data_IF_526210387557
#
_entry.id   IF_526210387557
#
_cell.length_a   1.000
_cell.length_b   1.000
_cell.length_c   1.000
_cell.angle_alpha   90.00
_cell.angle_beta   90.00
_cell.angle_gamma   90.00
#
_symmetry.space_group_name_H-M   'P 1'
#
loop_
_entity.id
_entity.type
_entity.pdbx_description
1 polymer ?
#
# COMPACT_ATOMS: atom_id res chain seq x y z
N UNK A 1 14.72 -25.48 11.33
CA UNK A 1 13.73 -26.37 11.51
C UNK A 1 12.19 -25.26 11.31
N UNK A 2 11.50 -25.50 10.74
CA UNK A 2 10.28 -24.82 10.07
C UNK A 2 9.64 -25.34 8.54
N UNK A 3 8.57 -26.05 8.49
CA UNK A 3 7.73 -26.44 7.61
C UNK A 3 6.73 -26.79 8.29
N UNK A 4 5.55 -25.72 8.18
CA UNK A 4 4.22 -26.23 8.35
C UNK A 4 3.49 -26.43 7.08
N UNK A 5 2.40 -27.32 6.63
CA UNK A 5 1.91 -27.82 5.26
C UNK A 5 0.47 -27.46 6.20
N UNK A 6 -0.12 -26.83 5.18
CA UNK A 6 -1.68 -26.85 5.52
C UNK A 6 -2.49 -27.85 4.45
N UNK A 7 -3.26 -28.57 4.97
CA UNK A 7 -4.44 -29.85 4.11
C UNK A 7 -5.32 -28.80 3.81
N UNK A 8 -5.48 -29.16 2.26
CA UNK A 8 -7.18 -28.98 2.13
C UNK A 8 -8.17 -30.11 2.33
N UNK A 9 -9.47 -29.50 2.87
CA UNK A 9 -10.07 -30.43 2.91
C UNK A 9 -10.93 -30.57 1.89
N UNK A 10 -11.40 -31.39 1.27
CA UNK A 10 -12.10 -32.17 0.20
C UNK A 10 -13.10 -33.02 0.63
N UNK A 11 -14.59 -32.03 0.51
CA UNK A 11 -15.57 -33.49 0.87
C UNK A 11 -16.08 -34.06 0.11
N UNK A 12 -16.32 -35.51 0.86
CA UNK A 12 -16.93 -36.67 0.28
C UNK A 12 -18.13 -37.09 0.80
N UNK A 13 -19.00 -37.07 -0.08
CA UNK A 13 -20.39 -37.46 -0.16
C UNK A 13 -20.28 -38.86 -0.23
N UNK A 14 -21.22 -39.55 1.11
CA UNK A 14 -21.15 -41.12 1.11
C UNK A 14 -22.32 -41.80 0.37
N UNK A 15 -22.35 -42.66 -0.78
CA UNK A 15 -23.45 -43.45 -1.13
C UNK A 15 -23.14 -45.01 -0.29
N UNK A 16 -24.15 -45.22 0.37
CA UNK A 16 -24.32 -46.80 0.72
C UNK A 16 -25.55 -47.65 -0.13
N UNK A 17 -25.53 -48.54 -0.36
CA UNK A 17 -26.49 -49.92 -0.78
C UNK A 17 -26.28 -50.00 -2.24
N UNK A 18 -26.07 -51.13 -2.85
CA UNK A 18 -26.46 -52.62 -2.29
C UNK A 18 -25.74 -53.97 -2.86
N UNK A 19 -25.28 -55.17 -1.51
CA UNK A 19 -25.43 -56.65 -2.43
C UNK A 19 -26.31 -57.41 -3.49
N UNK A 20 -25.78 -58.02 -4.37
CA UNK A 20 -26.68 -58.27 -5.78
C UNK A 20 -25.41 -58.89 -6.60
N UNK A 21 -25.79 -60.66 -6.36
CA UNK A 21 -25.05 -61.40 -6.83
C UNK A 21 -25.30 -61.54 -8.43
N UNK A 22 -23.87 -62.07 -9.31
CA UNK A 22 -24.07 -62.90 -9.93
C UNK A 22 -24.76 -63.96 -10.00
N UNK A 23 -25.23 -64.41 -11.31
CA UNK A 23 -25.02 -65.61 -11.63
C UNK A 23 -25.48 -65.99 -13.18
N UNK A 24 -24.80 -65.97 -14.06
CA UNK A 24 -24.76 -66.51 -15.53
C UNK A 24 -25.87 -67.68 -15.45
N UNK A 25 -26.15 -68.10 -17.31
CA UNK A 25 -27.10 -69.24 -17.42
C UNK A 25 -27.95 -68.84 -18.17
N UNK A 26 -28.55 -69.23 -19.14
CA UNK A 26 -28.10 -69.29 -20.69
C UNK A 26 -29.46 -69.49 -21.41
N UNK A 27 -29.35 -69.68 -23.12
CA UNK A 27 -30.30 -70.20 -23.83
C UNK A 27 -31.15 -69.09 -24.68
N UNK A 28 -30.83 -68.91 -25.90
CA UNK A 28 -31.50 -68.51 -27.47
C UNK A 28 -32.71 -67.57 -27.61
N UNK A 29 -32.16 -67.11 -28.44
CA UNK A 29 -32.92 -65.69 -29.20
C UNK A 29 -34.10 -66.73 -30.20
N UNK A 30 -35.52 -66.42 -30.27
CA UNK A 30 -35.56 -65.89 -31.22
C UNK A 30 -36.62 -64.76 -31.57
N UNK A 31 -35.82 -64.12 -32.96
CA UNK A 31 -36.56 -62.76 -33.96
C UNK A 31 -37.74 -62.54 -34.16
N UNK A 32 -37.84 -60.98 -33.76
CA UNK A 32 -38.56 -60.26 -34.68
C UNK A 32 -38.08 -58.80 -35.14
N UNK A 33 -37.92 -58.23 -36.17
CA UNK A 33 -37.17 -56.87 -36.17
C UNK A 33 -37.83 -55.89 -35.45
N UNK A 34 -36.69 -55.07 -35.01
CA UNK A 34 -37.34 -53.35 -34.55
C UNK A 34 -36.49 -52.92 -35.30
N UNK A 35 -37.06 -51.88 -36.05
CA UNK A 35 -36.51 -50.52 -36.49
C UNK A 35 -35.82 -49.86 -35.53
N UNK A 36 -34.17 -49.72 -35.69
CA UNK A 36 -33.44 -49.04 -34.89
C UNK A 36 -33.40 -48.11 -35.78
N UNK A 37 -34.01 -46.96 -35.60
CA UNK A 37 -33.24 -45.04 -36.18
C UNK A 37 -32.45 -44.88 -35.35
N UNK A 38 -31.45 -44.57 -35.94
CA UNK A 38 -30.24 -43.75 -35.38
C UNK A 38 -30.44 -42.51 -34.16
N UNK A 39 -30.06 -42.94 -33.11
CA UNK A 39 -30.13 -41.50 -32.42
C UNK A 39 -29.31 -40.79 -32.95
N UNK A 40 -29.99 -39.45 -33.10
CA UNK A 40 -29.40 -38.32 -34.09
C UNK A 40 -28.52 -37.56 -32.97
N UNK A 41 -27.34 -37.22 -32.96
CA UNK A 41 -26.61 -36.55 -31.93
C UNK A 41 -27.43 -35.23 -31.46
N UNK A 42 -27.73 -35.36 -30.11
CA UNK A 42 -28.30 -33.78 -29.41
C UNK A 42 -27.21 -32.75 -30.13
N UNK A 43 -27.37 -32.19 -30.77
CA UNK A 43 -27.12 -30.30 -30.84
C UNK A 43 -27.63 -29.66 -29.14
N UNK A 44 -26.50 -29.21 -28.24
CA UNK A 44 -26.22 -29.00 -27.33
C UNK A 44 -28.00 -27.46 -27.63
N UNK A 45 -28.96 -28.49 -27.08
CA UNK A 45 -30.11 -27.44 -27.27
C UNK A 45 -29.99 -26.40 -26.42
N UNK A 46 -30.00 -24.77 -27.06
CA UNK A 46 -30.20 -23.99 -26.86
C UNK A 46 -31.20 -23.84 -25.79
N UNK A 47 -30.76 -23.33 -24.48
CA UNK A 47 -31.91 -22.93 -23.52
C UNK A 47 -33.35 -22.45 -24.02
N UNK A 48 -34.69 -23.24 -23.48
CA UNK A 48 -35.46 -22.18 -23.43
C UNK A 48 -35.46 -21.11 -22.74
N UNK A 49 -36.60 -20.29 -23.27
CA UNK A 49 -36.55 -18.75 -22.25
C UNK A 49 -37.15 -18.75 -21.04
N UNK A 50 -37.71 -19.65 -20.79
CA UNK A 50 -38.25 -20.01 -19.27
C UNK A 50 -36.99 -20.81 -18.20
N UNK A 51 -35.69 -21.26 -18.80
CA UNK A 51 -34.42 -21.89 -18.26
C UNK A 51 -33.61 -20.63 -18.36
N UNK A 52 -33.22 -19.93 -19.02
CA UNK A 52 -32.87 -18.57 -19.23
C UNK A 52 -33.43 -18.00 -18.15
N UNK A 53 -34.48 -17.55 -17.89
CA UNK A 53 -35.58 -16.29 -17.30
C UNK A 53 -35.62 -17.03 -15.76
N UNK A 54 -35.37 -18.35 -15.64
CA UNK A 54 -35.32 -18.39 -14.07
C UNK A 54 -34.33 -18.78 -13.82
N UNK A 55 -33.02 -19.71 -14.59
CA UNK A 55 -31.50 -19.89 -14.21
C UNK A 55 -30.51 -19.33 -14.54
N UNK A 56 -30.69 -17.86 -14.97
CA UNK A 56 -29.29 -16.96 -15.18
C UNK A 56 -29.46 -16.43 -13.85
N UNK A 57 -27.79 -16.34 -14.17
CA UNK A 57 -26.76 -15.80 -12.73
C UNK A 57 -25.36 -15.25 -13.67
N UNK A 58 -25.07 -14.61 -12.80
CA UNK A 58 -23.88 -13.45 -12.74
C UNK A 58 -22.90 -15.02 -12.66
N UNK A 59 -21.71 -15.00 -13.14
CA UNK A 59 -20.79 -16.45 -13.25
C UNK A 59 -19.59 -15.59 -12.86
N UNK A 60 -19.08 -14.45 -13.51
CA UNK A 60 -18.00 -13.73 -13.34
C UNK A 60 -17.96 -12.41 -13.43
N UNK A 61 -16.93 -11.60 -13.49
CA UNK A 61 -16.14 -10.89 -14.22
C UNK A 61 -15.76 -11.18 -15.36
N UNK A 62 -16.17 -10.36 -16.39
CA UNK A 62 -15.50 -10.83 -17.77
C UNK A 62 -14.08 -10.44 -17.79
N UNK A 63 -12.86 -11.60 -18.57
CA UNK A 63 -11.76 -11.27 -18.28
C UNK A 63 -11.59 -9.66 -18.70
N UNK A 64 -10.44 -9.03 -18.79
CA UNK A 64 -10.20 -7.87 -19.13
C UNK A 64 -11.19 -6.76 -19.02
N UNK A 65 -11.99 -6.93 -18.30
CA UNK A 65 -12.74 -5.70 -18.00
C UNK A 65 -12.47 -4.86 -16.87
N UNK A 66 -12.38 -3.44 -16.46
CA UNK A 66 -12.19 -3.10 -15.23
C UNK A 66 -13.56 -2.42 -14.59
N UNK A 67 -13.74 -3.40 -13.78
CA UNK A 67 -15.27 -2.80 -13.51
C UNK A 67 -15.00 -2.66 -11.92
N UNK A 68 -14.09 -1.85 -11.76
CA UNK A 68 -14.12 -0.99 -10.31
C UNK A 68 -13.82 0.50 -11.43
N UNK A 69 -13.94 0.66 -12.45
CA UNK A 69 -13.86 2.02 -12.62
C UNK A 69 -14.81 2.17 -13.89
N UNK A 70 -15.39 0.91 -14.10
CA UNK A 70 -16.98 0.90 -14.89
C UNK A 70 -18.14 1.29 -13.70
N UNK A 71 -18.02 0.69 -12.67
CA UNK A 71 -19.25 1.16 -11.87
C UNK A 71 -18.71 1.66 -10.89
N UNK A 72 -19.43 3.24 -10.53
CA UNK A 72 -18.60 4.11 -9.03
C UNK A 72 -19.97 3.33 -7.85
N UNK A 73 -19.29 3.55 -7.16
CA UNK A 73 -19.51 2.89 -5.33
C UNK A 73 -21.11 3.81 -4.95
N UNK A 74 -20.62 5.33 -5.24
CA UNK A 74 -21.49 6.10 -4.97
C UNK A 74 -23.07 5.73 -5.80
N UNK A 75 -23.26 5.01 -6.96
CA UNK A 75 -24.28 5.03 -7.81
C UNK A 75 -24.90 3.84 -7.00
N UNK A 76 -24.28 2.47 -6.06
CA UNK A 76 -24.44 0.96 -5.94
C UNK A 76 -25.20 1.62 -4.29
N UNK A 77 -24.93 2.93 -3.29
CA UNK A 77 -25.74 3.41 -2.76
C UNK A 77 -26.71 4.22 -2.74
N UNK A 78 -26.68 5.35 -3.13
CA UNK A 78 -27.83 6.24 -3.66
C UNK A 78 -28.78 5.69 -4.55
N UNK A 79 -28.44 5.09 -5.71
CA UNK A 79 -29.37 4.88 -7.09
C UNK A 79 -28.90 3.70 -7.61
N UNK A 80 -28.99 2.18 -7.15
CA UNK A 80 -28.62 0.84 -7.70
C UNK A 80 -28.74 0.37 -8.87
N UNK A 81 -29.86 1.15 -9.85
CA UNK A 81 -30.34 0.72 -10.75
C UNK A 81 -29.40 1.35 -12.06
N UNK A 82 -28.86 2.74 -11.52
CA UNK A 82 -27.73 3.16 -12.53
C UNK A 82 -27.02 2.33 -12.44
N UNK A 83 -26.30 1.21 -11.89
CA UNK A 83 -25.08 0.13 -12.24
C UNK A 83 -25.16 -0.68 -13.22
N UNK A 84 -27.30 -0.83 -13.72
CA UNK A 84 -27.10 -1.81 -14.21
C UNK A 84 -26.45 -2.10 -15.91
N UNK A 85 -26.20 -1.33 -16.59
CA UNK A 85 -25.63 -1.15 -17.74
C UNK A 85 -24.50 -1.45 -17.63
N UNK A 86 -23.71 -1.11 -16.66
CA UNK A 86 -22.44 -1.19 -16.34
C UNK A 86 -21.97 -2.84 -16.24
N UNK A 87 -22.99 -3.31 -14.75
CA UNK A 87 -23.03 -4.94 -14.87
C UNK A 87 -22.97 -5.73 -16.27
N UNK A 88 -23.91 -5.07 -16.70
CA UNK A 88 -24.57 -6.08 -18.03
C UNK A 88 -23.32 -6.20 -19.00
N UNK A 89 -22.20 -5.38 -19.19
CA UNK A 89 -21.17 -4.78 -20.03
C UNK A 89 -20.00 -5.70 -19.16
N UNK A 90 -19.91 -5.92 -17.58
CA UNK A 90 -18.86 -6.32 -17.13
C UNK A 90 -18.59 -7.68 -16.87
N UNK A 91 -20.26 -7.94 -17.02
CA UNK A 91 -20.30 -9.47 -16.52
C UNK A 91 -20.65 -10.65 -17.40
N UNK A 92 -20.05 -11.72 -17.32
CA UNK A 92 -20.16 -13.06 -17.65
C UNK A 92 -21.81 -13.75 -17.28
N UNK A 93 -22.90 -13.90 -17.55
CA UNK A 93 -23.83 -14.63 -17.54
C UNK A 93 -24.01 -15.98 -17.95
N UNK A 94 -24.45 -16.54 -17.05
CA UNK A 94 -24.65 -18.10 -17.67
C UNK A 94 -25.97 -18.84 -16.91
N UNK A 95 -26.51 -19.72 -17.63
CA UNK A 95 -27.51 -20.43 -17.27
C UNK A 95 -27.18 -21.67 -17.25
N UNK A 96 -27.71 -22.60 -16.22
CA UNK A 96 -27.65 -24.11 -16.14
C UNK A 96 -28.97 -24.60 -17.01
N UNK A 97 -28.33 -25.68 -17.95
CA UNK A 97 -29.71 -26.23 -18.64
C UNK A 97 -30.00 -27.32 -18.05
N UNK A 98 -30.94 -28.08 -18.53
CA UNK A 98 -32.05 -29.27 -18.08
C UNK A 98 -30.78 -30.56 -18.54
N UNK A 99 -29.91 -30.32 -18.86
CA UNK A 99 -28.73 -31.34 -18.99
C UNK A 99 -27.44 -31.09 -17.85
N UNK A 100 -27.76 -30.10 -17.00
CA UNK A 100 -26.53 -29.71 -16.36
C UNK A 100 -25.52 -28.78 -17.03
N UNK A 101 -25.67 -28.76 -18.34
CA UNK A 101 -24.31 -27.89 -18.88
C UNK A 101 -24.76 -26.51 -18.81
N UNK A 102 -23.76 -25.46 -18.66
CA UNK A 102 -23.04 -24.26 -18.37
C UNK A 102 -23.54 -23.56 -19.82
N UNK A 103 -24.90 -22.72 -19.90
CA UNK A 103 -25.05 -21.91 -21.04
C UNK A 103 -24.57 -20.48 -21.20
N UNK A 104 -23.23 -19.95 -21.77
CA UNK A 104 -22.97 -18.63 -21.72
C UNK A 104 -23.94 -17.58 -22.04
N UNK A 105 -24.73 -16.54 -22.18
CA UNK A 105 -25.43 -15.88 -22.58
C UNK A 105 -24.36 -15.48 -23.44
N UNK A 106 -24.94 -14.83 -25.25
CA UNK A 106 -24.71 -14.10 -26.27
C UNK A 106 -24.82 -12.88 -26.36
N UNK A 107 -24.70 -12.35 -26.89
CA UNK A 107 -25.24 -10.35 -27.23
C UNK A 107 -26.83 -10.61 -27.61
N UNK A 108 -27.41 -11.46 -28.26
CA UNK A 108 -28.94 -11.36 -28.37
C UNK A 108 -29.50 -11.71 -27.28
N UNK A 109 -28.84 -12.83 -26.25
CA UNK A 109 -29.62 -13.29 -24.96
C UNK A 109 -29.55 -12.03 -23.99
N UNK A 110 -28.51 -11.29 -23.94
CA UNK A 110 -28.32 -10.42 -22.93
C UNK A 110 -29.06 -9.00 -23.11
N UNK A 111 -29.47 -8.60 -24.86
CA UNK A 111 -30.37 -7.89 -25.10
C UNK A 111 -31.88 -8.00 -24.88
N UNK A 112 -32.20 -9.04 -24.25
CA UNK A 112 -33.41 -9.09 -23.67
C UNK A 112 -33.43 -9.36 -22.06
N UNK A 113 -31.92 -9.16 -21.21
CA UNK A 113 -31.54 -9.39 -19.89
C UNK A 113 -31.74 -8.14 -19.26
N UNK A 114 -32.63 -7.57 -18.30
CA UNK A 114 -32.69 -6.65 -17.45
C UNK A 114 -32.25 -7.33 -16.15
N UNK A 115 -31.23 -6.27 -15.19
CA UNK A 115 -31.15 -6.76 -13.60
C UNK A 115 -31.91 -6.05 -13.20
N UNK A 116 -32.20 -6.31 -11.69
CA UNK A 116 -33.47 -5.86 -10.69
C UNK A 116 -32.81 -5.77 -9.45
N UNK A 117 -33.09 -5.76 -8.41
CA UNK A 117 -32.90 -5.52 -7.10
C UNK A 117 -31.35 -5.42 -6.74
N UNK A 118 -31.08 -4.56 -7.10
CA UNK A 118 -29.71 -4.71 -6.57
C UNK A 118 -29.17 -4.03 -5.18
N UNK A 119 -28.58 -4.48 -4.69
CA UNK A 119 -27.79 -4.71 -3.15
C UNK A 119 -26.31 -4.16 -3.59
N UNK A 120 -25.61 -4.00 -2.26
CA UNK A 120 -24.03 -3.71 -1.58
C UNK A 120 -23.88 -3.99 -0.67
N UNK A 121 -22.78 -4.28 0.01
CA UNK A 121 -22.77 -4.68 1.26
C UNK A 121 -21.27 -3.81 1.33
N UNK A 122 -20.77 -3.74 1.05
CA UNK A 122 -19.31 -3.16 0.93
C UNK A 122 -18.25 -4.53 0.37
N UNK A 123 -18.61 -5.55 -0.24
CA UNK A 123 -18.06 -6.41 -0.79
C UNK A 123 -18.68 -7.03 -1.86
N UNK A 124 -19.35 -7.06 -1.77
CA UNK A 124 -20.43 -7.81 -2.99
C UNK A 124 -21.62 -7.00 -3.21
N UNK A 125 -21.48 -7.23 -4.73
CA UNK A 125 -22.91 -6.72 -5.87
C UNK A 125 -23.90 -8.01 -5.71
N UNK A 126 -25.30 -7.70 -5.00
CA UNK A 126 -26.19 -8.78 -5.25
C UNK A 126 -27.84 -8.43 -6.09
N UNK A 127 -27.91 -8.90 -7.24
CA UNK A 127 -29.24 -8.85 -7.74
C UNK A 127 -29.65 -9.51 -8.49
N UNK A 128 -31.15 -10.01 -9.24
CA UNK A 128 -31.82 -10.94 -9.38
C UNK A 128 -31.63 -10.55 -11.33
N UNK A 129 -31.88 -11.65 -12.10
CA UNK A 129 -31.70 -11.01 -13.54
C UNK A 129 -33.35 -10.97 -14.17
N UNK A 130 -33.98 -10.60 -15.15
CA UNK A 130 -34.89 -10.63 -15.66
C UNK A 130 -34.84 -10.66 -17.78
N UNK A 131 -35.47 -11.93 -17.96
CA UNK A 131 -35.40 -12.81 -19.06
C UNK A 131 -36.03 -12.82 -19.57
N UNK A 132 -36.92 -11.38 -20.66
CA UNK A 132 -38.01 -11.79 -21.59
C UNK A 132 -39.19 -11.98 -20.45
N UNK A 133 -39.21 -10.82 -19.27
CA UNK A 133 -40.18 -10.55 -18.66
C UNK A 133 -40.48 -11.61 -16.96
N UNK A 134 -39.69 -12.56 -17.17
CA UNK A 134 -39.24 -13.74 -15.79
C UNK A 134 -37.90 -13.62 -15.58
N UNK A 135 -38.23 -13.46 -14.21
CA UNK A 135 -37.33 -12.99 -13.28
C UNK A 135 -36.61 -14.63 -12.80
N UNK A 136 -35.57 -14.67 -12.03
CA UNK A 136 -34.70 -15.35 -12.15
C UNK A 136 -35.14 -15.88 -10.50
N UNK A 137 -34.91 -17.29 -10.38
CA UNK A 137 -35.06 -17.82 -8.83
C UNK A 137 -33.63 -17.40 -7.99
N UNK A 138 -32.38 -17.63 -8.59
CA UNK A 138 -31.40 -17.54 -8.06
C UNK A 138 -30.94 -16.08 -8.42
N UNK A 139 -30.24 -15.57 -6.76
CA UNK A 139 -29.43 -14.17 -7.18
C UNK A 139 -28.19 -14.54 -7.05
N UNK A 140 -27.77 -13.29 -7.85
CA UNK A 140 -26.34 -13.65 -8.22
C UNK A 140 -25.72 -12.59 -7.48
N UNK A 141 -24.74 -12.96 -7.05
CA UNK A 141 -23.83 -12.17 -6.11
C UNK A 141 -22.16 -12.37 -6.79
N UNK A 142 -21.66 -10.96 -6.77
CA UNK A 142 -20.53 -10.92 -7.29
C UNK A 142 -19.75 -10.03 -6.59
N UNK A 143 -18.05 -10.51 -6.16
CA UNK A 143 -17.06 -9.78 -5.47
C UNK A 143 -16.58 -7.91 -6.16
N UNK A 144 -17.12 -7.41 -5.26
CA UNK A 144 -16.89 -5.99 -5.20
C UNK A 144 -15.98 -5.00 -4.18
N UNK A 145 -14.87 -5.22 -4.08
CA UNK A 145 -14.39 -4.97 -2.83
C UNK A 145 -14.53 -3.41 -2.42
N UNK A 146 -15.45 -2.77 -1.79
CA UNK A 146 -15.09 -0.70 -1.42
C UNK A 146 -12.83 -1.10 -1.42
N UNK A 147 -12.47 -1.73 -0.42
CA UNK A 147 -11.08 -1.65 -0.49
C UNK A 147 -10.44 -1.47 -1.91
N UNK A 148 -10.63 -1.75 -2.76
CA UNK A 148 -9.81 -2.73 -4.00
C UNK A 148 -10.60 -1.33 -4.58
N UNK A 149 -11.76 -0.95 -4.83
CA UNK A 149 -12.62 0.89 -5.62
C UNK A 149 -11.89 1.52 -5.31
N UNK A 150 -11.68 2.14 -3.51
CA UNK A 150 -10.88 2.50 -2.90
C UNK A 150 -9.16 2.67 -3.14
N UNK A 151 -8.68 1.66 -2.99
CA UNK A 151 -6.90 1.45 -3.28
C UNK A 151 -6.72 2.06 -4.76
N UNK A 152 -7.83 1.90 -6.01
CA UNK A 152 -7.26 2.39 -7.15
C UNK A 152 -7.42 3.84 -7.08
N UNK A 153 -8.22 4.98 -6.66
CA UNK A 153 -8.46 6.16 -6.20
C UNK A 153 -7.65 7.08 -5.73
N UNK A 154 -7.09 5.94 -4.76
CA UNK A 154 -5.55 7.18 -4.60
C UNK A 154 -3.89 6.10 -4.57
N UNK A 155 -3.49 7.44 -5.41
CA UNK A 155 -2.16 6.79 -5.93
C UNK A 155 -1.05 7.67 -5.60
N UNK A 156 0.15 7.24 -4.57
CA UNK A 156 1.31 7.73 -4.13
C UNK A 156 1.19 9.00 -5.50
N UNK A 157 1.76 10.44 -4.86
CA UNK A 157 1.97 12.00 -5.13
C UNK A 157 3.51 11.79 -5.93
N UNK A 158 4.26 10.78 -6.40
CA UNK A 158 5.12 10.72 -6.79
C UNK A 158 6.22 11.93 -7.08
N UNK A 159 5.77 12.83 -7.46
CA UNK A 159 6.49 14.11 -7.00
C UNK A 159 6.49 15.43 -6.20
N UNK A 160 5.29 14.86 -4.96
CA UNK A 160 5.87 15.51 -4.03
C UNK A 160 6.79 14.66 -2.92
N UNK A 161 6.26 13.01 -2.78
CA UNK A 161 7.58 12.04 -2.44
C UNK A 161 8.61 11.90 -2.49
N UNK A 162 9.08 12.17 -4.02
CA UNK A 162 10.61 12.19 -4.45
C UNK A 162 11.25 13.24 -4.03
N UNK A 163 10.45 14.28 -3.68
CA UNK A 163 11.04 15.55 -2.82
C UNK A 163 11.49 15.45 -1.24
N UNK A 164 10.93 14.40 -0.34
CA UNK A 164 10.71 14.76 0.82
C UNK A 164 11.43 13.59 1.43
N UNK A 165 12.25 13.23 2.29
CA UNK A 165 12.63 12.60 3.48
C UNK A 165 11.39 11.95 4.59
N UNK A 166 11.39 10.60 4.40
CA UNK A 166 10.45 9.75 5.07
C UNK A 166 10.33 10.27 6.47
N UNK A 167 11.15 10.24 7.06
CA UNK A 167 11.05 9.89 8.72
C UNK A 167 10.46 10.99 8.92
N UNK A 168 11.17 12.26 8.62
CA UNK A 168 10.49 13.53 9.30
C UNK A 168 9.33 13.87 8.90
N UNK A 169 8.33 13.24 7.96
CA UNK A 169 7.35 13.12 7.19
C UNK A 169 6.15 11.71 8.46
N UNK A 170 6.43 10.81 8.53
CA UNK A 170 6.48 10.01 9.58
C UNK A 170 6.32 10.59 10.84
N UNK A 171 7.15 11.65 11.74
CA UNK A 171 6.86 12.11 12.62
C UNK A 171 5.38 12.99 12.99
N UNK A 172 5.91 13.71 11.68
CA UNK A 172 4.90 14.74 11.51
C UNK A 172 3.81 14.39 10.95
N UNK A 173 3.26 13.30 11.28
CA UNK A 173 2.01 12.65 10.10
C UNK A 173 0.91 13.08 11.73
N UNK A 174 -0.35 13.73 11.67
CA UNK A 174 -0.83 13.66 10.33
C UNK A 174 -0.73 15.04 9.31
N UNK A 175 -0.18 15.33 9.48
CA UNK A 175 0.50 16.75 9.31
C UNK A 175 0.54 16.48 7.83
N UNK A 176 0.11 17.14 6.77
CA UNK A 176 0.24 16.90 5.13
C UNK A 176 0.28 15.87 4.62
N UNK A 177 -0.77 14.48 4.87
CA UNK A 177 -0.93 13.53 5.25
C UNK A 177 -1.65 13.25 3.44
N UNK A 178 -2.65 14.67 3.01
CA UNK A 178 -3.19 14.23 1.74
C UNK A 178 -1.76 14.86 0.70
N UNK A 179 -0.90 15.40 1.00
CA UNK A 179 0.22 15.34 -0.10
C UNK A 179 1.04 14.79 -0.15
N UNK A 180 0.71 13.30 0.02
CA UNK A 180 1.35 12.37 -0.22
C UNK A 180 0.72 11.06 -1.53
N UNK A 181 -0.37 11.88 -1.52
CA UNK A 181 -1.57 10.48 -2.72
C UNK A 181 -2.05 11.53 -3.20
N UNK A 182 -2.38 11.11 -4.51
CA UNK A 182 -3.04 12.05 -5.90
C UNK A 182 -4.45 11.21 -5.90
N UNK A 183 -5.28 11.75 -5.30
CA UNK A 183 -7.02 11.61 -5.90
C UNK A 183 -7.72 13.02 -5.92
N UNK A 184 -9.12 12.43 -6.52
CA UNK A 184 -9.89 13.79 -6.05
C UNK A 184 -10.30 14.15 -4.99
N UNK A 185 -10.04 15.52 -4.30
CA UNK A 185 -9.96 16.23 -3.46
C UNK A 185 -11.25 16.81 -2.66
N UNK A 186 -11.76 16.91 -4.25
CA UNK A 186 -13.43 17.37 -4.49
C UNK A 186 -14.62 16.20 -3.62
N UNK A 187 -14.29 15.20 -4.41
CA UNK A 187 -14.64 14.06 -3.99
C UNK A 187 -14.65 13.26 -2.69
N UNK A 188 -13.52 12.98 -2.40
CA UNK A 188 -13.22 12.47 -1.38
C UNK A 188 -12.63 13.46 -0.11
N UNK A 189 -12.71 13.02 1.09
CA UNK A 189 -12.21 14.10 2.59
C UNK A 189 -11.03 12.37 2.72
N UNK A 190 -10.17 12.92 3.22
CA UNK A 190 -9.19 12.02 4.32
C UNK A 190 -9.03 11.82 4.97
N UNK A 191 -8.69 11.59 6.72
CA UNK A 191 -8.49 11.36 7.93
C UNK A 191 -6.93 9.94 7.67
N UNK A 192 -6.24 10.58 8.76
CA UNK A 192 -4.95 9.75 9.16
C UNK A 192 -5.77 8.28 10.13
N UNK A 193 -5.58 7.18 9.92
CA UNK A 193 -6.09 6.12 10.80
C UNK A 193 -4.73 6.54 12.06
N UNK A 194 -4.83 6.72 13.35
CA UNK A 194 -4.34 6.78 14.44
C UNK A 194 -3.62 5.15 14.77
N UNK A 195 -2.16 5.09 14.97
CA UNK A 195 -1.38 3.43 15.44
C UNK A 195 -1.49 3.24 14.05
N UNK A 196 -1.46 3.21 12.85
CA UNK A 196 -2.05 2.38 11.80
C UNK A 196 -0.64 2.72 10.86
N UNK A 197 0.06 3.66 11.33
CA UNK A 197 1.65 3.95 10.85
C UNK A 197 2.83 2.71 10.92
N UNK A 198 3.73 2.33 10.12
CA UNK A 198 4.34 1.87 10.15
C UNK A 198 6.22 2.68 9.06
N UNK A 199 7.04 2.45 9.00
CA UNK A 199 7.97 2.79 8.65
C UNK A 199 9.56 1.45 8.34
N UNK A 200 10.17 1.65 7.10
CA UNK A 200 11.17 1.22 6.92
C UNK A 200 11.95 2.04 6.52
N UNK A 201 12.98 2.38 7.61
CA UNK A 201 14.32 3.90 7.28
C UNK A 201 15.28 3.04 6.14
N UNK A 202 15.45 1.81 6.01
CA UNK A 202 16.66 1.13 5.01
C UNK A 202 15.55 1.28 3.98
N UNK A 203 14.24 0.83 3.58
CA UNK A 203 13.82 1.22 2.33
C UNK A 203 13.30 2.28 1.97
N UNK A 204 13.56 3.47 3.17
CA UNK A 204 12.93 4.70 2.60
C UNK A 204 11.68 4.74 2.24
N UNK A 205 11.01 4.01 3.27
CA UNK A 205 9.29 3.62 2.92
C UNK A 205 8.36 4.09 4.34
N UNK A 206 7.07 4.50 4.06
CA UNK A 206 6.43 4.90 4.91
C UNK A 206 4.23 3.70 4.36
N UNK A 207 4.52 3.10 5.36
CA UNK A 207 3.20 2.54 5.33
C UNK A 207 2.10 3.28 6.07
N UNK A 208 0.73 3.24 6.05
CA UNK A 208 -0.03 3.55 6.66
C UNK A 208 -1.61 3.35 6.21
N UNK A 209 -2.36 3.85 7.03
CA UNK A 209 -3.66 3.50 7.00
C UNK A 209 -4.66 4.94 6.76
N UNK A 210 -5.57 5.09 5.52
CA UNK A 210 -6.50 6.50 5.50
C UNK A 210 -7.94 6.09 5.76
N UNK A 211 -8.22 6.95 6.75
CA UNK A 211 -10.25 6.70 6.40
C UNK A 211 -10.69 7.58 5.29
N UNK A 212 -11.42 7.36 4.39
CA UNK A 212 -11.92 7.93 3.48
C UNK A 212 -13.42 8.28 3.48
N UNK A 213 -13.93 9.56 3.32
CA UNK A 213 -15.04 9.90 3.36
C UNK A 213 -15.16 10.40 1.85
N UNK A 214 -16.59 9.46 1.00
CA UNK A 214 -16.46 9.86 -0.05
C UNK A 214 -17.60 10.93 -0.07
N UNK A 215 -17.70 12.22 -0.72
CA UNK A 215 -18.97 13.08 -0.02
C UNK A 215 -20.03 12.62 -1.31
N UNK A 216 -19.77 11.70 -2.63
CA UNK A 216 -20.57 11.44 -3.55
C UNK A 216 -22.24 10.28 -2.44
N UNK A 217 -21.49 9.94 -1.66
CA UNK A 217 -22.64 8.56 -1.01
C UNK A 217 -23.35 9.79 0.08
N UNK A 218 -24.78 9.55 -0.09
CA UNK A 218 -25.51 10.65 0.63
C UNK A 218 -26.01 10.15 1.97
N UNK A 219 -25.59 8.99 2.02
CA UNK A 219 -25.89 8.15 3.42
C UNK A 219 -24.79 8.19 4.00
N UNK A 220 -24.54 9.45 4.91
CA UNK A 220 -23.67 9.85 6.12
C UNK A 220 -22.90 8.23 7.32
N UNK A 221 -24.09 7.62 7.29
CA UNK A 221 -23.80 6.15 7.95
C UNK A 221 -23.23 5.16 6.83
N UNK A 222 -23.28 5.10 5.79
CA UNK A 222 -22.38 4.10 4.46
C UNK A 222 -21.17 4.93 3.73
N UNK A 223 -20.89 6.55 4.10
CA UNK A 223 -19.86 7.18 3.36
C UNK A 223 -18.32 6.49 3.74
N UNK A 224 -18.17 6.44 4.45
CA UNK A 224 -16.85 6.14 5.00
C UNK A 224 -16.49 4.29 4.92
N UNK A 225 -14.58 4.55 4.79
CA UNK A 225 -13.69 3.52 4.31
C UNK A 225 -12.69 3.56 4.60
N UNK A 226 -11.79 2.72 4.79
CA UNK A 226 -10.47 2.38 5.48
C UNK A 226 -10.00 1.81 4.51
N UNK A 227 -8.66 2.46 3.47
CA UNK A 227 -7.82 1.62 3.19
C UNK A 227 -6.49 1.91 3.76
N UNK A 228 -5.28 0.52 3.69
CA UNK A 228 -3.90 0.73 3.77
C UNK A 228 -3.50 1.28 2.80
N UNK A 229 -1.94 2.10 2.88
CA UNK A 229 -1.27 2.70 1.36
C UNK A 229 -0.05 2.17 2.05
N UNK A 230 1.09 1.79 1.14
CA UNK A 230 2.78 1.96 1.62
C UNK A 230 2.70 2.77 0.35
N UNK A 231 3.77 3.66 0.54
CA UNK A 231 3.98 4.80 0.35
C UNK A 231 5.83 4.77 0.01
N UNK A 232 6.64 5.10 -1.24
CA UNK A 232 7.67 4.72 -1.36
C UNK A 232 8.34 5.79 -2.81
N UNK A 233 9.02 6.07 -2.64
CA UNK A 233 10.65 6.98 -3.90
C UNK A 233 11.12 7.78 -2.68
N UNK A 234 10.41 8.11 -1.42
CA UNK A 234 11.26 9.07 -0.39
C UNK A 234 12.72 9.53 -1.22
N UNK A 235 13.53 10.40 -0.98
CA UNK A 235 14.86 10.81 -0.45
C UNK A 235 15.37 10.05 0.37
N UNK A 236 16.59 9.37 0.02
CA UNK A 236 17.57 8.88 1.12
C UNK A 236 18.07 9.56 2.20
N UNK A 237 18.79 8.93 3.24
CA UNK A 237 19.41 9.63 3.86
C UNK A 237 20.65 9.83 3.90
N UNK A 238 21.62 9.15 2.92
CA UNK A 238 22.49 9.59 1.74
C UNK A 238 22.44 10.77 1.49
N UNK A 239 21.26 10.52 1.07
CA UNK A 239 20.99 12.69 0.03
C UNK A 239 20.57 13.47 1.26
N UNK A 240 19.66 13.16 2.31
CA UNK A 240 19.79 14.23 3.10
C UNK A 240 21.52 14.68 3.97
N UNK A 241 22.47 13.75 4.20
CA UNK A 241 23.59 14.07 4.41
C UNK A 241 24.51 14.77 3.18
N UNK A 242 24.21 14.73 2.29
CA UNK A 242 24.73 15.33 1.13
C UNK A 242 24.33 16.65 1.12
N UNK A 243 22.88 17.00 1.42
CA UNK A 243 22.22 18.38 1.92
C UNK A 243 22.53 18.90 3.02
N UNK A 244 23.62 18.24 4.06
CA UNK A 244 23.42 18.98 5.29
C UNK A 244 24.83 19.49 4.93
N UNK A 245 25.12 21.13 5.75
CA UNK A 245 26.40 21.82 6.37
C UNK A 245 26.23 21.79 7.40
N UNK A 246 27.68 21.59 8.58
CA UNK A 246 27.94 21.44 9.06
C UNK A 246 29.22 22.32 9.83
N UNK A 247 28.63 23.54 10.94
CA UNK A 247 29.82 24.41 11.49
C UNK A 247 30.27 23.93 12.70
N UNK A 248 30.66 25.04 13.07
CA UNK A 248 31.53 24.58 14.53
C UNK A 248 30.63 25.79 15.91
N UNK A 249 30.57 25.57 16.75
CA UNK A 249 29.87 26.32 18.02
C UNK A 249 31.48 27.04 18.64
N UNK A 250 31.20 27.86 19.43
CA UNK A 250 31.82 28.72 20.60
C UNK A 250 32.53 27.75 21.51
N UNK A 251 31.72 26.62 22.03
CA UNK A 251 31.94 25.78 22.60
C UNK A 251 33.33 24.51 22.07
N UNK A 252 33.06 24.26 20.84
CA UNK A 252 34.01 23.43 20.20
C UNK A 252 35.77 24.56 19.89
N UNK A 253 35.16 25.55 19.83
CA UNK A 253 36.78 26.86 19.50
C UNK A 253 37.36 26.72 20.91
N UNK A 254 36.70 27.15 22.08
CA UNK A 254 36.92 27.27 23.46
C UNK A 254 37.54 25.86 23.93
N UNK A 255 37.52 24.74 23.16
CA UNK A 255 37.55 23.37 23.54
C UNK A 255 39.52 23.47 22.69
N UNK A 256 38.95 23.77 21.52
CA UNK A 256 40.27 23.44 20.85
C UNK A 256 41.61 24.52 21.48
N UNK A 257 41.22 25.60 21.76
CA UNK A 257 42.31 26.52 22.06
C UNK A 257 42.80 26.23 23.54
N UNK A 258 41.74 25.19 24.73
CA UNK A 258 42.20 24.70 26.02
C UNK A 258 42.80 23.65 25.24
N UNK A 259 42.44 22.86 24.36
CA UNK A 259 44.03 21.46 23.83
C UNK A 259 45.41 21.84 23.63
N UNK A 260 45.22 23.38 22.70
CA UNK A 260 46.12 23.79 22.26
C UNK A 260 47.33 24.44 23.19
N UNK A 261 46.55 24.85 24.37
CA UNK A 261 47.63 25.03 25.55
C UNK A 261 48.06 24.37 26.33
N UNK A 262 47.43 23.00 26.46
CA UNK A 262 47.45 21.91 27.06
C UNK A 262 48.66 21.28 26.00
N UNK A 263 49.01 21.34 24.90
CA UNK A 263 49.54 20.44 23.96
C UNK A 263 50.20 21.38 22.95
N UNK A 264 51.42 22.82 23.39
CA UNK A 264 51.51 23.54 22.57
C UNK A 264 52.42 23.18 21.64
N UNK A 265 53.23 22.17 21.21
CA UNK A 265 54.14 21.49 20.41
C UNK A 265 53.19 20.21 19.44
N UNK A 266 52.02 20.06 19.88
CA UNK A 266 51.09 19.19 18.64
C UNK A 266 50.73 19.71 17.76
N UNK A 267 50.65 19.10 16.56
CA UNK A 267 49.77 19.64 15.12
C UNK A 267 48.57 18.45 14.90
N UNK A 268 48.38 18.02 15.07
CA UNK A 268 47.21 16.78 15.41
C UNK A 268 46.67 16.84 16.71
N UNK A 269 45.83 16.88 16.30
CA UNK A 269 45.01 17.43 18.05
C UNK A 269 44.23 16.08 18.02
N UNK A 270 43.87 15.49 17.26
CA UNK A 270 42.51 14.12 16.88
C UNK A 270 42.88 13.33 18.08
N UNK A 271 43.83 12.98 19.00
CA UNK A 271 43.81 11.98 20.49
C UNK A 271 43.15 12.68 21.42
N UNK A 272 43.49 14.04 21.30
CA UNK A 272 43.12 14.90 22.42
C UNK A 272 41.70 15.30 22.19
N UNK A 273 41.13 15.31 21.35
CA UNK A 273 39.35 15.94 21.57
C UNK A 273 38.75 14.84 20.65
N UNK A 274 38.76 13.51 20.67
CA UNK A 274 38.12 12.40 20.06
C UNK A 274 37.39 12.01 21.14
N UNK A 275 37.59 11.44 22.26
CA UNK A 275 37.07 11.57 23.33
C UNK A 275 35.81 12.57 23.71
N UNK A 276 35.81 13.48 24.02
CA UNK A 276 35.34 14.67 24.21
C UNK A 276 34.65 15.20 22.94
N UNK A 277 34.97 14.81 22.00
CA UNK A 277 33.76 14.89 20.28
C UNK A 277 32.79 14.32 20.58
N UNK A 278 32.86 12.54 20.84
CA UNK A 278 32.16 11.63 20.54
C UNK A 278 30.77 12.23 21.81
N UNK A 279 30.86 12.86 22.97
CA UNK A 279 30.38 12.91 24.02
C UNK A 279 29.78 14.26 23.93
N UNK A 280 30.12 15.24 23.23
CA UNK A 280 29.54 16.63 23.29
C UNK A 280 29.28 17.38 21.65
N UNK A 281 29.52 16.06 20.63
CA UNK A 281 29.09 16.80 19.11
C UNK A 281 28.50 17.60 19.40
N UNK A 282 26.64 17.56 19.86
CA UNK A 282 25.34 18.22 19.95
C UNK A 282 25.82 19.55 20.08
N UNK A 283 26.99 19.99 21.35
CA UNK A 283 27.49 21.24 21.58
C UNK A 283 28.55 21.87 20.65
N UNK A 284 29.20 21.13 20.55
CA UNK A 284 30.53 21.47 19.58
C UNK A 284 30.13 21.63 17.56
N UNK A 285 29.49 21.56 17.16
CA UNK A 285 28.87 21.62 15.81
C UNK A 285 27.25 22.18 15.84
N UNK A 286 27.45 23.11 14.71
CA UNK A 286 25.57 23.48 13.75
C UNK A 286 25.50 22.71 12.74
N UNK A 287 24.23 22.46 12.59
CA UNK A 287 24.04 21.29 11.37
C UNK A 287 22.85 22.58 11.30
N UNK A 288 22.99 22.34 9.44
CA UNK A 288 22.26 23.51 9.22
C UNK A 288 21.77 23.17 7.76
N UNK A 289 21.08 23.54 6.68
CA UNK A 289 20.76 22.74 5.16
C UNK A 289 21.55 23.71 4.32
N UNK A 290 22.65 23.11 3.50
CA UNK A 290 23.48 24.00 2.37
C UNK A 290 22.22 24.54 1.58
N UNK A 291 21.20 24.33 1.28
CA UNK A 291 20.54 25.84 0.91
C UNK A 291 20.00 26.76 1.80
N UNK A 292 20.07 26.78 2.90
CA UNK A 292 19.50 27.34 3.86
C UNK A 292 20.36 27.97 5.18
N UNK A 293 21.09 27.82 4.77
CA UNK A 293 22.19 27.58 6.23
C UNK A 293 22.10 28.97 7.46
N UNK A 294 21.33 29.73 7.35
CA UNK A 294 20.83 30.73 8.42
C UNK A 294 20.07 30.15 9.09
N UNK A 295 19.38 29.27 8.73
CA UNK A 295 18.39 28.13 10.17
C UNK A 295 19.46 26.61 10.28
N UNK A 296 19.67 26.86 11.57
CA UNK A 296 20.54 25.86 12.56
C UNK A 296 19.12 23.93 12.76
N UNK A 297 19.13 23.29 12.41
CA UNK A 297 18.26 22.46 12.79
C UNK A 297 18.15 22.00 14.25
N UNK A 298 17.12 21.88 15.15
CA UNK A 298 16.82 21.48 16.27
C UNK A 298 17.67 20.40 16.77
N UNK A 299 18.34 20.68 17.86
CA UNK A 299 19.20 18.92 18.73
C UNK A 299 18.82 19.02 19.57
N UNK A 300 17.69 17.99 20.23
CA UNK A 300 17.03 17.98 21.11
C UNK A 300 17.41 16.41 22.50
N UNK A 301 17.21 16.02 22.73
CA UNK A 301 17.41 14.84 23.87
C UNK A 301 18.37 14.69 24.96
N UNK A 302 18.44 13.96 25.92
CA UNK A 302 18.56 13.48 27.46
C UNK A 302 20.16 13.40 27.62
N UNK A 303 20.79 12.84 26.18
CA UNK A 303 21.95 11.97 26.85
C UNK A 303 22.41 11.76 25.09
N UNK A 304 23.69 12.03 24.56
CA UNK A 304 24.31 11.30 23.41
C UNK A 304 23.98 10.69 22.65
N UNK A 305 23.29 9.40 23.26
CA UNK A 305 22.74 8.39 22.52
C UNK A 305 21.67 8.47 22.27
N UNK A 306 20.54 9.43 22.85
CA UNK A 306 19.41 9.42 22.56
C UNK A 306 18.96 10.97 22.05
N UNK A 307 19.82 11.47 21.11
CA UNK A 307 19.57 13.02 20.65
C UNK A 307 18.73 12.33 19.32
N UNK A 308 17.68 14.05 18.50
CA UNK A 308 17.13 14.03 17.67
C UNK A 308 17.33 15.06 17.19
N UNK A 309 17.86 15.02 15.99
CA UNK A 309 18.21 16.14 15.00
C UNK A 309 16.66 16.65 14.02
N UNK A 310 16.45 18.09 14.28
CA UNK A 310 14.91 18.07 13.25
C UNK A 310 14.79 19.27 12.84
N UNK A 311 14.03 19.03 11.74
CA UNK A 311 14.02 20.66 10.90
C UNK A 311 12.65 21.67 11.31
N UNK A 312 11.83 20.63 12.10
CA UNK A 312 10.74 21.14 12.34
C UNK A 312 10.51 22.55 12.58
N UNK A 313 11.34 23.03 13.85
CA UNK A 313 11.12 23.91 14.50
C UNK A 313 11.18 25.26 13.36
N UNK A 314 12.09 25.02 12.15
CA UNK A 314 12.35 26.24 11.10
C UNK A 314 11.35 25.59 9.77
N UNK A 315 11.05 24.70 9.84
CA UNK A 315 9.71 24.72 8.77
C UNK A 315 9.82 23.26 7.81
N UNK A 316 11.04 22.96 8.24
CA UNK A 316 11.50 21.89 7.44
C UNK A 316 10.98 20.63 7.82
N UNK A 317 9.37 20.32 7.80
CA UNK A 317 8.89 19.07 8.59
C UNK A 317 9.69 17.87 7.95
N UNK A 318 9.75 17.54 6.86
CA UNK A 318 10.41 16.23 6.79
C UNK A 318 11.90 15.84 6.71
N UNK A 319 12.65 16.81 7.66
CA UNK A 319 13.92 16.50 8.35
C UNK A 319 14.03 16.37 9.70
N UNK A 320 14.15 14.74 9.87
CA UNK A 320 14.32 13.93 11.20
C UNK A 320 15.64 12.88 11.20
N UNK A 321 16.46 12.90 12.17
CA UNK A 321 17.09 11.96 12.26
C UNK A 321 17.15 11.42 14.12
N UNK A 322 17.38 10.22 13.99
CA UNK A 322 16.91 9.65 15.40
C UNK A 322 18.45 9.07 15.49
N UNK A 323 18.91 9.10 17.04
CA UNK A 323 20.17 8.82 17.19
C UNK A 323 21.60 8.28 16.23
N UNK A 324 21.41 10.35 15.73
CA UNK A 324 22.89 10.39 14.97
C UNK A 324 23.76 10.48 15.45
N UNK A 325 25.07 9.48 15.25
CA UNK A 325 26.02 9.45 15.27
C UNK A 325 27.30 9.97 14.44
N UNK A 326 27.89 11.26 15.21
CA UNK A 326 29.29 12.10 14.65
C UNK A 326 30.04 11.85 15.29
N UNK A 327 31.35 11.56 14.74
CA UNK A 327 32.71 10.98 15.30
C UNK A 327 33.97 12.34 14.43
N UNK A 328 34.83 12.26 15.02
CA UNK A 328 35.93 13.14 14.70
C UNK A 328 36.78 12.61 14.48
N UNK A 329 37.40 12.22 13.04
CA UNK A 329 38.21 11.58 12.15
C UNK A 329 39.44 11.90 12.15
N UNK A 330 39.64 13.07 12.56
CA UNK A 330 40.91 14.33 12.25
C UNK A 330 40.82 15.56 13.05
N UNK A 331 41.67 16.15 13.38
CA UNK A 331 41.72 17.73 13.69
C UNK A 331 42.98 17.75 13.98
N UNK A 332 43.35 18.51 12.85
CA UNK A 332 44.92 18.49 12.41
C UNK A 332 44.52 20.58 12.59
N UNK A 333 46.05 21.22 12.86
CA UNK A 333 46.16 22.70 12.74
C UNK A 333 47.00 23.10 11.59
N UNK A 334 46.30 24.22 10.92
CA UNK A 334 46.76 24.40 9.74
C UNK A 334 46.47 26.36 9.80
N UNK A 335 48.08 26.60 9.38
CA UNK A 335 48.16 27.67 9.93
C UNK A 335 47.50 28.01 11.36
N UNK A 336 46.94 29.19 11.54
CA UNK A 336 45.87 30.17 12.77
C UNK A 336 44.06 29.08 12.58
N UNK A 337 44.25 28.20 11.93
CA UNK A 337 43.10 27.35 12.15
C UNK A 337 43.36 26.00 13.03
N UNK A 338 42.31 25.51 13.16
CA UNK A 338 42.48 23.98 12.83
C UNK A 338 41.03 23.39 12.13
N UNK A 339 41.48 22.38 11.08
CA UNK A 339 40.92 22.07 10.38
C UNK A 339 40.75 20.41 10.67
N UNK A 340 39.31 20.48 11.28
CA UNK A 340 38.38 19.28 11.67
C UNK A 340 37.95 18.36 10.55
N UNK A 341 37.62 17.37 10.84
CA UNK A 341 36.66 16.03 10.12
C UNK A 341 35.98 15.81 11.04
N UNK A 342 34.72 15.76 10.39
CA UNK A 342 33.63 15.04 11.35
C UNK A 342 32.62 13.84 10.32
N UNK A 343 32.57 12.74 10.85
CA UNK A 343 31.75 11.88 9.74
C UNK A 343 30.72 11.78 10.83
N UNK A 344 29.65 12.05 9.95
CA UNK A 344 28.20 11.35 10.17
C UNK A 344 28.06 9.76 9.96
N UNK A 345 28.56 9.11 10.81
CA UNK A 345 28.18 7.22 10.25
C UNK A 345 26.96 6.67 10.06
N UNK A 346 26.20 6.91 11.38
CA UNK A 346 24.96 6.11 11.16
C UNK A 346 23.55 7.17 11.28
N UNK A 347 22.38 7.08 11.15
CA UNK A 347 21.15 7.67 11.96
C UNK A 347 19.93 7.02 11.26
N UNK A 348 18.71 7.04 12.53
CA UNK A 348 17.54 5.69 11.86
C UNK A 348 18.49 4.20 11.65
N UNK A 349 18.97 4.11 12.28
CA UNK A 349 19.94 2.51 12.26
C UNK A 349 20.20 2.49 10.65
N UNK A 350 20.49 3.80 10.26
CA UNK A 350 20.83 3.30 8.88
C UNK A 350 22.44 3.89 8.74
N UNK A 351 23.15 2.84 8.13
CA UNK A 351 24.31 3.72 7.79
C UNK A 351 24.82 4.79 6.59
N UNK A 352 25.33 6.13 6.92
CA UNK A 352 25.46 6.91 5.85
C UNK A 352 27.02 6.98 5.56
N UNK A 353 27.59 6.88 6.53
CA UNK A 353 29.33 7.17 6.25
C UNK A 353 29.96 8.50 5.75
N UNK A 354 29.40 9.52 5.67
CA UNK A 354 29.48 10.83 5.01
C UNK A 354 30.74 11.74 6.22
N UNK A 355 31.63 12.10 5.56
CA UNK A 355 32.54 13.09 6.13
C UNK A 355 32.74 14.71 5.73
N UNK A 356 32.45 15.14 6.83
CA UNK A 356 32.33 16.90 6.62
C UNK A 356 33.93 17.44 7.38
N UNK A 357 34.47 18.31 6.65
CA UNK A 357 35.52 19.30 6.75
C UNK A 357 34.79 20.75 7.66
N UNK A 358 35.51 20.80 8.92
CA UNK A 358 34.97 21.79 9.82
C UNK A 358 35.93 22.78 9.94
N UNK A 359 35.85 23.59 9.45
CA UNK A 359 37.30 24.86 10.25
C UNK A 359 36.87 25.80 11.08
N UNK A 360 37.49 25.68 11.83
CA UNK A 360 37.63 26.23 13.74
C UNK A 360 38.88 27.47 13.33
N UNK A 361 38.15 28.39 12.83
CA UNK A 361 38.88 29.96 12.98
C UNK A 361 39.40 30.23 14.12
N UNK A 362 40.71 30.76 13.83
CA UNK A 362 41.67 31.41 15.12
C UNK A 362 41.89 30.89 16.37
N UNK A 363 42.58 29.81 16.22
CA UNK A 363 42.56 28.75 17.78
C UNK A 363 44.08 28.90 18.38
N UNK A 364 44.99 29.56 17.72
CA UNK A 364 46.33 30.14 17.54
C UNK A 364 46.48 31.16 18.53
#
# INVERSE_FOLDING_TARGET
MNRKLIPFLLIAGALLSSCGSSRDEDITNPNTPGNTQPSNPTTPSTPSDEQIGKRTYAQEWKAGVDYLSAIDIADLYNNPANVSAALKNSVKFATLTTDQKYYTLKAVDLSYLTIEDITYDKQYISFYTKYKGIKSSTKSTLKFDARDFYNKQFTTNNSYVSSKYMRGLYESLPIGIGSLFSYDSQRYQIDFVPDSKDKSDSNNSLSLSIKITDKKILDSSKNTFEIHKNVEGFRTLKNLADDLAIGHNFDFRDKVKTVIKSHPNKTDLTPYLNNFFQNNWHKLISISLKSDPSKELSIDGQSPLYRTISGQSVGYIDIYLTQPRFVLTSAVIDGRNLVAKVKLQDANDVVIDKEYTVMVPNVK
#
